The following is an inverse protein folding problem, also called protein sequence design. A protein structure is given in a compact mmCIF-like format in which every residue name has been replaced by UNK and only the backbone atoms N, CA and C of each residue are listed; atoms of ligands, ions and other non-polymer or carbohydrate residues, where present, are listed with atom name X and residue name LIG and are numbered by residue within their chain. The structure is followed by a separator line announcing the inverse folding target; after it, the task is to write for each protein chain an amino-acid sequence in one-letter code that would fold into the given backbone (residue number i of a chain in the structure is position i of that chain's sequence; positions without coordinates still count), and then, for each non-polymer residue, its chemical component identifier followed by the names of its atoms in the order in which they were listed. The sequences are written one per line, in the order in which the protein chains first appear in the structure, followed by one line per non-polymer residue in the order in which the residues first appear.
data_IF_641705272289
#
_entry.id   IF_641705272289
#
_cell.length_a   1.000
_cell.length_b   1.000
_cell.length_c   1.000
_cell.angle_alpha   90.00
_cell.angle_beta   90.00
_cell.angle_gamma   90.00
#
_symmetry.space_group_name_H-M   'P 1'
#
loop_
_entity.id
_entity.type
_entity.pdbx_description
1 polymer ?
#
# COMPACT_ATOMS: atom_id res chain seq x y z
N UNK A 1 29.49 -2.19 38.43
CA UNK A 1 29.44 -2.70 37.39
C UNK A 1 28.24 -3.77 36.93
N UNK A 2 27.83 -4.49 37.80
CA UNK A 2 26.49 -5.16 37.48
C UNK A 2 25.32 -4.14 36.84
N UNK A 3 25.20 -3.17 37.18
CA UNK A 3 24.12 -2.06 36.66
C UNK A 3 24.08 -1.62 35.40
N UNK A 4 25.76 -1.46 35.32
CA UNK A 4 26.09 -0.56 33.71
C UNK A 4 25.91 -2.00 32.88
N UNK A 5 26.29 -3.20 32.93
CA UNK A 5 25.94 -3.97 32.02
C UNK A 5 24.61 -4.60 31.39
N UNK A 6 23.89 -4.62 32.94
CA UNK A 6 22.28 -4.58 32.65
C UNK A 6 21.68 -3.44 31.96
N UNK A 7 22.22 -2.42 32.17
CA UNK A 7 21.65 -1.32 31.40
C UNK A 7 21.94 -1.12 29.61
N UNK A 8 23.55 -1.45 29.64
CA UNK A 8 23.87 -2.18 28.44
C UNK A 8 23.19 -3.22 27.51
N UNK A 9 22.82 -3.75 28.14
CA UNK A 9 21.95 -5.14 28.00
C UNK A 9 20.19 -4.25 27.55
N UNK A 10 19.98 -4.03 28.05
CA UNK A 10 18.44 -3.47 28.08
C UNK A 10 18.46 -2.41 26.90
N UNK A 11 19.48 -1.39 26.97
CA UNK A 11 18.91 -0.91 25.76
C UNK A 11 19.51 -1.65 24.62
N UNK A 12 20.86 -2.43 24.34
CA UNK A 12 20.61 -2.75 23.20
C UNK A 12 19.55 -3.99 22.66
N UNK A 13 18.52 -4.39 23.84
CA UNK A 13 17.54 -5.29 23.21
C UNK A 13 16.51 -4.82 23.14
N UNK A 14 16.49 -3.07 23.23
CA UNK A 14 15.26 -2.22 23.03
C UNK A 14 15.56 -1.78 21.76
N UNK A 15 16.89 -1.62 21.26
CA UNK A 15 17.68 -1.10 19.85
C UNK A 15 17.27 -2.36 18.97
N UNK A 16 17.61 -3.36 19.41
CA UNK A 16 17.20 -4.72 18.68
C UNK A 16 15.47 -4.55 18.11
N UNK A 17 14.55 -4.22 18.86
CA UNK A 17 13.20 -4.97 19.08
C UNK A 17 12.93 -3.44 18.05
N UNK A 18 13.02 -2.12 18.39
CA UNK A 18 12.93 -1.26 17.44
C UNK A 18 13.74 -1.34 15.75
N UNK A 19 14.66 -1.77 15.22
CA UNK A 19 15.51 -2.18 14.25
C UNK A 19 14.10 -3.51 13.71
N UNK A 20 14.10 -4.46 14.10
CA UNK A 20 13.06 -5.44 14.04
C UNK A 20 11.38 -5.18 13.65
N UNK A 21 11.06 -4.00 14.67
CA UNK A 21 9.38 -3.17 13.85
C UNK A 21 9.55 -2.70 12.36
N UNK A 22 11.20 -1.85 12.61
CA UNK A 22 11.70 -0.78 10.85
C UNK A 22 11.55 -1.90 10.15
N UNK A 23 12.28 -2.97 10.20
CA UNK A 23 12.21 -3.58 9.56
C UNK A 23 11.01 -4.40 8.86
N UNK A 24 10.20 -4.77 10.03
CA UNK A 24 9.06 -5.58 9.31
C UNK A 24 8.19 -4.80 8.56
N UNK A 25 7.94 -3.33 9.52
CA UNK A 25 7.01 -2.53 8.36
C UNK A 25 8.03 -2.31 6.86
N UNK A 26 9.04 -2.20 6.63
CA UNK A 26 9.96 -1.54 5.67
C UNK A 26 9.97 -2.81 4.18
N UNK A 27 9.81 -4.04 4.68
CA UNK A 27 10.51 -5.31 4.13
C UNK A 27 9.20 -6.17 3.95
N UNK A 28 8.23 -6.33 4.90
CA UNK A 28 7.35 -7.45 5.52
C UNK A 28 6.14 -7.24 5.01
N UNK A 29 5.74 -5.69 4.15
CA UNK A 29 4.20 -5.08 4.39
C UNK A 29 3.37 -5.83 3.12
N UNK A 30 4.03 -6.54 2.39
CA UNK A 30 3.43 -7.20 1.21
C UNK A 30 2.65 -8.67 1.56
N UNK A 31 3.23 -9.18 2.60
CA UNK A 31 2.55 -10.31 2.96
C UNK A 31 1.63 -10.24 4.24
N UNK A 32 0.66 -11.47 4.49
CA UNK A 32 0.05 -11.40 5.54
C UNK A 32 -1.42 -10.84 4.61
N UNK A 33 -1.61 -11.04 3.73
CA UNK A 33 -2.57 -10.76 2.59
C UNK A 33 -2.99 -9.14 2.16
N UNK A 34 -1.96 -8.12 2.71
CA UNK A 34 -1.66 -7.06 2.26
C UNK A 34 -2.02 -6.55 4.04
N UNK A 35 -2.00 -6.52 5.03
CA UNK A 35 -2.44 -6.01 5.94
C UNK A 35 -1.98 -4.93 6.38
N UNK A 36 -0.13 -5.02 6.15
CA UNK A 36 0.23 -4.06 7.19
C UNK A 36 0.64 -3.41 5.57
N UNK A 37 -0.73 -3.41 4.60
CA UNK A 37 -0.21 -2.11 3.71
C UNK A 37 -1.16 -0.72 3.89
N UNK A 38 -1.13 0.17 3.85
CA UNK A 38 -2.15 1.90 3.66
C UNK A 38 -3.14 1.23 3.42
N UNK A 39 -4.47 1.52 4.20
CA UNK A 39 -5.45 1.41 4.39
C UNK A 39 -6.01 2.63 3.03
N UNK A 40 -6.81 1.49 2.29
CA UNK A 40 -6.97 2.60 1.00
C UNK A 40 -8.20 3.87 1.33
N UNK A 41 -9.17 3.12 2.09
CA UNK A 41 -9.70 4.65 2.46
C UNK A 41 -9.30 6.06 2.91
N UNK A 42 -8.37 5.61 4.01
CA UNK A 42 -8.40 6.46 5.24
C UNK A 42 -6.74 6.94 4.73
N UNK A 43 -5.97 6.56 4.09
CA UNK A 43 -4.31 6.91 3.70
C UNK A 43 -4.27 6.88 2.59
N UNK A 44 -4.88 6.84 2.12
CA UNK A 44 -4.54 6.96 0.65
C UNK A 44 -5.73 8.25 -0.26
N UNK A 45 -5.39 8.91 -1.18
CA UNK A 45 -6.43 9.81 -1.80
C UNK A 45 -6.60 9.03 -3.21
N UNK A 46 -7.31 8.28 -3.42
CA UNK A 46 -7.38 7.59 -4.80
C UNK A 46 -8.19 8.60 -5.91
N UNK A 47 -7.78 8.85 -6.84
CA UNK A 47 -8.05 9.54 -7.90
C UNK A 47 -8.94 9.26 -9.45
N UNK A 48 -8.47 7.77 -9.08
CA UNK A 48 -9.50 7.29 -10.72
C UNK A 48 -8.37 5.97 -11.33
N UNK A 49 -9.26 5.61 -11.79
CA UNK A 49 -8.56 3.95 -13.08
C UNK A 49 -8.66 3.59 -14.11
N UNK A 50 -7.56 3.47 -14.92
CA UNK A 50 -7.86 3.01 -15.76
C UNK A 50 -8.11 1.72 -16.15
N UNK A 51 -8.50 0.55 -16.79
CA UNK A 51 -8.84 -0.92 -17.01
C UNK A 51 -8.75 -1.09 -17.94
N UNK A 52 -7.37 -1.84 -18.58
CA UNK A 52 -7.20 -2.29 -20.68
C UNK A 52 -6.96 -3.62 -20.30
N UNK A 53 -7.31 -4.45 -21.46
CA UNK A 53 -6.95 -5.77 -21.51
C UNK A 53 -5.93 -6.54 -20.50
N UNK A 54 -4.99 -5.83 -20.61
CA UNK A 54 -3.83 -6.38 -19.96
C UNK A 54 -3.10 -5.66 -19.22
N UNK A 55 -3.47 -4.51 -18.86
CA UNK A 55 -2.88 -3.30 -17.73
C UNK A 55 -4.14 -2.77 -17.36
N UNK A 56 -4.42 -2.54 -15.95
CA UNK A 56 -4.47 -1.28 -14.90
C UNK A 56 -3.65 -0.80 -13.84
N UNK A 57 -4.12 0.58 -14.62
CA UNK A 57 -3.52 2.31 -14.05
C UNK A 57 -4.32 2.45 -13.31
N UNK A 58 -3.98 2.78 -11.65
CA UNK A 58 -4.16 3.29 -10.44
C UNK A 58 -3.74 4.99 -10.30
N UNK A 59 -4.67 5.89 -10.06
CA UNK A 59 -3.81 7.10 -10.05
C UNK A 59 -3.97 7.44 -8.50
N UNK A 60 -3.73 8.18 -7.83
CA UNK A 60 -3.27 8.47 -6.39
C UNK A 60 -2.90 9.77 -6.73
N UNK A 61 -3.22 10.72 -5.11
CA UNK A 61 -2.53 11.78 -4.82
C UNK A 61 -2.15 11.32 -3.24
N UNK A 62 -0.98 11.92 -2.55
CA UNK A 62 -0.85 12.55 -1.43
C UNK A 62 -1.58 13.03 -0.72
N UNK A 63 -2.15 12.79 0.36
CA UNK A 63 -2.68 13.62 1.79
C UNK A 63 -2.02 14.70 2.23
N UNK A 64 -0.82 14.28 2.46
CA UNK A 64 0.39 15.16 3.00
C UNK A 64 1.38 14.94 2.51
N UNK A 65 2.27 15.85 2.53
CA UNK A 65 3.53 16.35 1.71
C UNK A 65 4.59 15.25 2.97
N UNK A 66 4.02 14.74 3.97
CA UNK A 66 4.64 14.40 4.63
C UNK A 66 4.57 12.34 4.48
N UNK A 67 3.89 11.94 3.69
CA UNK A 67 3.60 10.52 3.34
C UNK A 67 3.93 10.41 2.11
N UNK A 68 5.14 9.30 2.10
CA UNK A 68 5.39 8.56 0.79
C UNK A 68 5.56 7.57 0.61
N UNK A 69 5.44 7.42 -1.14
CA UNK A 69 5.26 5.77 -1.39
C UNK A 69 6.58 5.14 -1.45
N UNK A 70 6.32 3.90 -0.40
CA UNK A 70 7.54 3.02 -0.48
C UNK A 70 7.65 2.02 -1.44
N UNK A 71 6.50 1.59 -1.42
CA UNK A 71 6.28 0.49 -2.53
C UNK A 71 4.56 0.12 -2.58
N UNK A 72 4.49 -0.51 -3.63
CA UNK A 72 3.19 -1.46 -3.95
C UNK A 72 3.55 -3.37 -4.47
N UNK A 73 2.10 -3.81 -4.21
CA UNK A 73 2.27 -5.03 -4.99
C UNK A 73 0.89 -5.22 -5.35
N UNK A 74 0.82 -6.65 -6.28
CA UNK A 74 -0.45 -7.00 -6.80
C UNK A 74 -0.53 -7.86 -7.16
N UNK A 75 -1.80 -8.76 -7.18
CA UNK A 75 -1.67 -10.13 -7.65
C UNK A 75 -3.56 -10.41 -8.29
N UNK A 76 -3.41 -11.50 -8.94
CA UNK A 76 -4.59 -11.59 -10.35
C UNK A 76 -5.12 -13.14 -9.27
N UNK A 77 -6.63 -13.20 -8.84
CA UNK A 77 -6.65 -14.31 -8.35
C UNK A 77 -8.54 -14.39 -8.96
N UNK A 78 -8.68 -15.72 -9.90
CA UNK A 78 -10.32 -15.14 -11.11
C UNK A 78 -9.99 -14.30 -11.76
N UNK A 79 -11.09 -13.41 -12.05
CA UNK A 79 -11.08 -12.26 -12.73
C UNK A 79 -10.63 -10.62 -12.41
N UNK A 80 -9.97 -10.94 -10.23
CA UNK A 80 -10.10 -10.37 -9.38
C UNK A 80 -8.28 -9.61 -9.45
N UNK A 81 -8.05 -8.36 -9.39
CA UNK A 81 -7.04 -7.68 -9.26
C UNK A 81 -7.13 -7.23 -7.83
N UNK A 82 -5.89 -7.73 -6.83
CA UNK A 82 -6.12 -6.98 -5.68
C UNK A 82 -4.67 -6.63 -5.64
N UNK A 83 -4.89 -5.23 -5.12
CA UNK A 83 -3.48 -4.34 -4.83
C UNK A 83 -3.40 -3.63 -3.45
N UNK A 84 -2.08 -3.81 -3.01
CA UNK A 84 -1.63 -3.15 -1.79
C UNK A 84 -0.61 -2.24 -1.93
N UNK A 85 -0.69 -0.83 -0.99
CA UNK A 85 -0.12 0.26 -1.42
C UNK A 85 0.66 0.40 0.03
N UNK A 86 2.32 0.64 -0.11
CA UNK A 86 2.66 0.99 1.31
C UNK A 86 3.12 2.26 0.69
N UNK A 87 2.64 3.11 1.88
CA UNK A 87 3.17 4.17 2.06
C UNK A 87 4.18 4.73 3.62
N UNK A 88 5.26 5.35 3.98
CA UNK A 88 5.74 6.11 4.42
C UNK A 88 6.15 7.30 5.03
N UNK A 89 6.54 7.42 6.53
CA UNK A 89 6.41 9.37 6.49
C UNK A 89 7.96 9.63 6.46
N UNK A 90 9.05 8.79 6.50
CA UNK A 90 10.51 8.54 6.11
C UNK A 90 11.11 7.74 4.87
N UNK A 91 11.81 8.33 4.08
CA UNK A 91 12.78 7.24 3.42
C UNK A 91 11.79 6.64 2.10
N UNK A 92 10.81 7.25 1.73
CA UNK A 92 10.31 6.60 0.53
C UNK A 92 10.13 7.70 -0.49
N UNK A 93 9.60 7.52 -1.76
CA UNK A 93 9.37 8.17 -2.66
C UNK A 93 8.39 9.05 -2.80
N UNK A 94 8.68 10.57 -2.85
CA UNK A 94 7.21 10.97 -2.72
C UNK A 94 6.31 10.77 -4.38
N UNK A 95 4.97 11.21 -3.75
CA UNK A 95 4.06 11.27 -4.92
C UNK A 95 4.64 12.07 -5.92
N UNK A 96 5.05 12.17 -7.16
CA UNK A 96 4.60 12.94 -8.14
C UNK A 96 3.47 13.24 -8.24
N UNK A 97 2.95 13.99 -8.57
CA UNK A 97 1.22 14.54 -8.78
C UNK A 97 1.34 14.51 -10.61
N UNK A 98 0.17 13.67 -11.13
CA UNK A 98 -0.76 12.50 -10.42
C UNK A 98 0.28 11.24 -10.41
N UNK A 99 0.16 10.46 -9.45
CA UNK A 99 0.79 9.38 -9.11
C UNK A 99 0.53 8.05 -9.96
N UNK A 100 0.96 7.43 -10.58
CA UNK A 100 0.16 6.29 -11.33
C UNK A 100 1.09 4.95 -11.30
N UNK A 101 0.29 3.97 -10.70
CA UNK A 101 0.60 2.80 -10.12
C UNK A 101 -0.20 1.13 -10.68
N UNK A 102 0.88 0.89 -11.80
CA UNK A 102 0.61 0.08 -12.68
C UNK A 102 0.90 -0.78 -12.58
N UNK A 103 -0.23 -2.53 -13.00
CA UNK A 103 -0.43 -3.90 -12.63
C UNK A 103 -0.21 -4.40 -14.14
N UNK A 104 0.43 -5.50 -14.46
CA UNK A 104 -0.16 -6.13 -15.89
C UNK A 104 -0.74 -7.22 -15.40
N UNK A 105 -1.40 -7.42 -16.34
CA UNK A 105 -2.40 -8.64 -16.66
C UNK A 105 -2.84 -9.41 -17.32
N UNK A 106 -2.83 -10.81 -17.37
CA UNK A 106 -2.76 -11.29 -18.90
C UNK A 106 -3.91 -11.19 -19.66
N UNK A 107 -4.82 -11.09 -19.17
CA UNK A 107 -6.53 -10.59 -19.39
C UNK A 107 -7.04 -9.50 -18.48
N UNK A 108 -8.05 -8.94 -19.66
CA UNK A 108 -8.77 -7.97 -18.71
C UNK A 108 -9.32 -8.85 -17.39
N UNK A 109 -9.56 -7.29 -16.59
CA UNK A 109 -10.14 -8.00 -15.21
C UNK A 109 -11.35 -7.48 -15.16
N UNK A 110 -12.40 -8.21 -14.32
CA UNK A 110 -13.51 -8.07 -14.11
C UNK A 110 -13.78 -6.50 -12.88
N UNK A 111 -12.98 -6.92 -12.06
CA UNK A 111 -12.95 -6.35 -10.55
C UNK A 111 -11.71 -5.71 -10.03
N UNK A 112 -11.15 -4.77 -9.84
CA UNK A 112 -10.06 -3.99 -9.06
C UNK A 112 -10.57 -3.97 -7.48
N UNK A 113 -9.45 -4.30 -6.41
CA UNK A 113 -9.73 -3.95 -5.10
C UNK A 113 -8.58 -3.75 -4.66
N UNK A 114 -8.34 -2.63 -3.82
CA UNK A 114 -7.48 -2.29 -3.11
C UNK A 114 -7.32 -2.56 -1.55
N UNK A 115 -6.43 -2.74 -1.14
CA UNK A 115 -6.45 -3.83 0.18
C UNK A 115 -5.17 -2.97 0.84
N UNK A 116 -5.98 -3.10 2.34
CA UNK A 116 -4.48 -2.56 3.31
C UNK A 116 -5.05 -2.39 4.58
N UNK A 117 -4.61 -2.78 5.45
CA UNK A 117 -4.80 -2.56 7.19
C UNK A 117 -6.28 -3.40 7.42
N UNK A 118 -6.69 -4.27 6.96
CA UNK A 118 -7.85 -5.06 6.96
C UNK A 118 -8.73 -4.70 6.26
N UNK A 119 -8.87 -3.85 4.95
CA UNK A 119 -9.88 -2.83 4.56
C UNK A 119 -9.70 -3.36 3.20
N UNK A 120 -10.92 -3.50 2.39
CA UNK A 120 -10.87 -3.45 1.24
C UNK A 120 -11.90 -2.34 0.10
N UNK A 121 -10.95 -1.67 -0.61
CA UNK A 121 -12.19 -0.90 -1.22
C UNK A 121 -11.99 -1.21 -2.90
N UNK A 122 -13.34 -1.87 -3.52
CA UNK A 122 -13.62 -2.21 -4.52
C UNK A 122 -13.41 -0.97 -5.37
N UNK A 123 -12.62 -0.80 -6.47
CA UNK A 123 -12.38 0.74 -7.39
C UNK A 123 -13.03 0.26 -8.56
N UNK A 124 -13.24 -1.10 -9.61
CA UNK A 124 -13.90 -0.70 -10.25
C UNK A 124 -14.84 -2.63 -10.71
N UNK A 125 -15.49 -2.73 -10.94
CA UNK A 125 -16.63 -3.64 -11.29
C UNK A 125 -17.29 -3.66 -12.42
N UNK A 126 -17.12 -4.58 -13.67
CA UNK A 126 -17.91 -4.86 -14.19
C UNK A 126 -18.26 -3.66 -15.31
N UNK A 127 -16.80 -2.96 -15.47
CA UNK A 127 -16.57 -2.22 -16.72
C UNK A 127 -17.68 -0.48 -15.50
N UNK A 128 -17.68 -0.52 -14.80
CA UNK A 128 -18.10 0.66 -13.82
C UNK A 128 -16.89 0.91 -13.03
N UNK A 129 -16.36 2.19 -12.91
CA UNK A 129 -15.09 2.90 -12.14
C UNK A 129 -15.59 3.67 -10.76
N UNK A 130 -14.84 3.37 -9.26
CA UNK A 130 -15.43 4.56 -8.92
C UNK A 130 -14.34 6.03 -9.15
N UNK A 131 -14.86 6.86 -8.74
CA UNK A 131 -14.23 8.21 -9.25
C UNK A 131 -13.60 8.94 -7.64
N UNK A 132 -12.80 10.11 -7.70
CA UNK A 132 -12.53 10.16 -6.18
C UNK A 132 -13.18 11.01 -5.23
N UNK A 133 -14.97 10.62 -5.84
CA UNK A 133 -15.77 11.22 -4.66
C UNK A 133 -16.74 9.91 -4.04
N UNK A 134 -15.93 8.83 -4.55
CA UNK A 134 -16.65 7.47 -4.39
C UNK A 134 -17.83 7.39 -5.36
N UNK A 135 -18.02 8.06 -5.98
CA UNK A 135 -19.10 7.79 -7.37
C UNK A 135 -18.75 7.20 -8.39
N UNK A 136 -19.97 6.23 -8.36
CA UNK A 136 -19.22 5.27 -9.47
C UNK A 136 -20.00 6.04 -10.71
N UNK A 137 -18.95 5.46 -11.78
CA UNK A 137 -19.77 6.16 -13.44
C UNK A 137 -19.41 4.84 -14.36
#
# INVERSE_FOLDING_TARGET
MKKSKMVIIAISVIIAILVSIVFFDRYCWKYFDYYFCTNPKSGLSYQGIDVQDNKVDVYFYPRTNFIHLWGYDYYVQEDVLYMGIKTVTFGGKLFDIPTILSAETEQKVSKVVLKGAGVEQVVYENGKSQNYNGEWE
#
